data_IF_463192591064
#
_entry.id   IF_463192591064
#
_cell.length_a   1.000
_cell.length_b   1.000
_cell.length_c   1.000
_cell.angle_alpha   90.00
_cell.angle_beta   90.00
_cell.angle_gamma   90.00
#
_symmetry.space_group_name_H-M   'P 1'
#
loop_
_entity.id
_entity.type
_entity.pdbx_description
1 polymer ?
#
# COMPACT_ATOMS: atom_id res chain seq x y z
N UNK A 1 -27.45 -13.31 1.20
CA UNK A 1 -29.14 -11.94 1.41
C UNK A 1 -29.62 -12.89 0.21
N UNK A 2 -29.38 -12.44 -1.13
CA UNK A 2 -30.07 -12.14 -2.18
C UNK A 2 -30.94 -13.81 -2.49
N UNK A 3 -30.29 -14.91 -2.35
CA UNK A 3 -30.81 -16.12 -2.41
C UNK A 3 -32.05 -16.44 -2.14
N UNK A 4 -31.56 -15.94 -0.41
CA UNK A 4 -32.78 -16.04 0.54
C UNK A 4 -34.13 -15.29 0.32
N UNK A 5 -34.06 -14.07 -0.44
CA UNK A 5 -35.02 -13.28 -0.77
C UNK A 5 -35.58 -13.80 -1.79
N UNK A 6 -35.31 -14.74 -2.81
CA UNK A 6 -35.43 -15.31 -3.76
C UNK A 6 -36.22 -16.73 -3.47
N UNK A 7 -35.74 -17.02 -2.58
CA UNK A 7 -36.46 -18.43 -2.52
C UNK A 7 -37.72 -17.65 -1.27
N UNK A 8 -37.57 -16.54 -0.35
CA UNK A 8 -38.84 -16.07 0.23
C UNK A 8 -40.21 -15.60 -0.54
N UNK A 9 -39.55 -15.16 -1.79
CA UNK A 9 -40.54 -14.73 -2.57
C UNK A 9 -41.33 -15.21 -3.50
N UNK A 10 -40.72 -16.32 -3.53
CA UNK A 10 -41.51 -17.49 -4.45
C UNK A 10 -42.27 -18.08 -3.67
N UNK A 11 -41.59 -18.43 -2.38
CA UNK A 11 -42.56 -19.52 -1.28
C UNK A 11 -41.91 -18.79 0.22
N UNK A 12 -42.30 -17.42 0.81
CA UNK A 12 -42.58 -17.36 2.00
C UNK A 12 -41.99 -18.31 3.06
N UNK A 13 -42.41 -19.84 3.12
CA UNK A 13 -42.56 -20.84 3.88
C UNK A 13 -41.11 -21.86 3.86
N UNK A 14 -40.15 -21.18 2.53
CA UNK A 14 -39.00 -21.92 2.35
C UNK A 14 -37.56 -21.20 3.14
N UNK A 15 -38.33 -20.14 3.92
CA UNK A 15 -36.65 -19.74 4.24
C UNK A 15 -37.22 -20.13 6.02
N UNK A 16 -35.93 -19.72 6.88
CA UNK A 16 -35.97 -19.99 8.01
C UNK A 16 -36.89 -18.50 8.45
N UNK A 17 -37.70 -18.41 10.03
CA UNK A 17 -38.53 -17.61 10.18
C UNK A 17 -37.89 -16.11 9.90
N UNK A 18 -36.92 -16.21 10.83
CA UNK A 18 -35.87 -14.76 11.15
C UNK A 18 -36.12 -13.89 9.87
N UNK A 19 -35.54 -14.80 8.56
CA UNK A 19 -35.56 -14.69 6.95
C UNK A 19 -37.06 -13.41 7.05
N UNK A 20 -38.20 -14.73 7.00
CA UNK A 20 -39.54 -14.46 6.58
C UNK A 20 -39.58 -12.78 7.30
N UNK A 21 -39.83 -12.60 8.65
CA UNK A 21 -40.02 -11.57 9.31
C UNK A 21 -39.11 -10.58 9.45
N UNK A 22 -38.10 -10.78 8.82
CA UNK A 22 -37.38 -9.50 7.91
C UNK A 22 -37.55 -8.85 6.74
N UNK A 23 -38.27 -9.57 6.10
CA UNK A 23 -38.39 -9.40 4.38
C UNK A 23 -40.24 -8.92 4.83
N UNK A 24 -41.32 -9.84 5.66
CA UNK A 24 -42.26 -9.08 5.87
C UNK A 24 -42.34 -7.66 6.25
N UNK A 25 -41.47 -7.06 7.74
CA UNK A 25 -41.09 -6.06 8.06
C UNK A 25 -41.17 -4.78 7.13
N UNK A 26 -41.00 -4.93 6.23
CA UNK A 26 -40.56 -3.34 4.74
C UNK A 26 -39.38 -2.97 5.33
N UNK A 27 -38.46 -2.96 5.98
CA UNK A 27 -37.27 -2.35 6.42
C UNK A 27 -36.42 -3.26 5.68
N UNK A 28 -36.22 -3.63 4.60
CA UNK A 28 -35.60 -4.38 3.69
C UNK A 28 -35.05 -3.39 2.59
N UNK A 29 -33.99 -2.54 2.56
CA UNK A 29 -33.45 -1.73 1.20
C UNK A 29 -32.94 -3.04 0.47
N UNK A 30 -33.46 -2.58 -0.59
CA UNK A 30 -33.79 -3.34 -1.86
C UNK A 30 -32.37 -3.45 -2.76
N UNK A 31 -31.23 -4.69 -2.73
CA UNK A 31 -30.14 -4.36 -3.53
C UNK A 31 -30.38 -4.06 -4.91
N UNK A 32 -29.85 -3.04 -5.31
CA UNK A 32 -29.79 -2.43 -6.59
C UNK A 32 -30.12 -3.39 -7.81
N UNK A 33 -29.15 -4.40 -8.07
CA UNK A 33 -29.50 -5.77 -9.21
C UNK A 33 -30.87 -6.20 -9.17
N UNK A 34 -31.69 -6.20 -7.57
CA UNK A 34 -32.93 -6.80 -7.79
C UNK A 34 -34.11 -5.83 -8.03
N UNK A 35 -33.75 -4.35 -8.38
CA UNK A 35 -34.80 -3.26 -8.76
C UNK A 35 -35.10 -3.41 -9.97
N UNK A 36 -35.28 -4.59 -11.27
CA UNK A 36 -35.84 -4.69 -12.86
C UNK A 36 -37.02 -3.94 -12.86
N UNK A 37 -37.34 -3.45 -13.45
CA UNK A 37 -38.63 -3.10 -14.08
C UNK A 37 -40.16 -4.11 -14.33
N UNK A 38 -39.99 -5.59 -13.34
CA UNK A 38 -41.00 -6.34 -13.96
C UNK A 38 -41.87 -6.62 -12.38
N UNK A 39 -41.72 -5.55 -11.40
CA UNK A 39 -42.04 -5.73 -9.58
C UNK A 39 -43.15 -4.16 -9.18
N UNK A 40 -43.90 -3.90 -10.38
CA UNK A 40 -44.75 -3.00 -9.77
C UNK A 40 -46.45 -3.59 -10.85
N UNK A 41 -46.54 -4.27 -9.81
CA UNK A 41 -48.25 -4.41 -9.61
C UNK A 41 -48.63 -5.49 -8.87
N UNK A 42 -49.51 -4.68 -7.98
CA UNK A 42 -50.33 -4.90 -7.01
C UNK A 42 -49.91 -4.99 -5.56
N UNK A 43 -50.48 -3.63 -5.31
CA UNK A 43 -50.61 -3.53 -3.30
C UNK A 43 -51.14 -2.23 -3.40
N UNK A 44 -52.50 -1.73 -2.69
CA UNK A 44 -53.23 -0.63 -2.70
C UNK A 44 -52.38 -0.27 -1.51
N UNK A 45 -52.39 1.62 -2.28
CA UNK A 45 -52.00 2.65 -1.01
C UNK A 45 -52.72 2.76 0.00
N UNK A 46 -51.84 2.77 1.44
CA UNK A 46 -52.31 3.59 2.35
C UNK A 46 -51.43 5.02 2.31
N UNK A 47 -52.43 6.19 2.13
CA UNK A 47 -51.35 7.48 1.76
C UNK A 47 -50.68 7.95 3.17
N UNK A 48 -49.46 7.80 2.54
CA UNK A 48 -48.54 8.51 3.94
C UNK A 48 -49.09 9.61 4.06
N UNK A 49 -49.29 10.43 5.04
CA UNK A 49 -48.93 12.01 5.19
C UNK A 49 -47.54 12.67 5.01
N UNK A 50 -48.13 13.32 3.81
CA UNK A 50 -47.11 14.23 3.49
C UNK A 50 -45.88 14.95 4.71
N UNK A 51 -45.20 13.90 5.19
CA UNK A 51 -44.04 14.34 5.74
C UNK A 51 -43.16 15.88 5.14
N UNK A 52 -43.06 16.37 6.50
CA UNK A 52 -42.32 18.14 6.05
C UNK A 52 -41.41 17.73 4.73
N UNK A 53 -41.34 19.38 3.96
CA UNK A 53 -39.51 18.69 3.65
C UNK A 53 -38.36 18.56 4.08
N UNK A 54 -38.22 19.02 5.31
CA UNK A 54 -37.38 18.23 6.22
C UNK A 54 -36.83 16.97 6.41
N UNK A 55 -38.18 16.18 6.15
CA UNK A 55 -37.88 14.52 6.14
C UNK A 55 -37.24 13.94 5.13
N UNK A 56 -37.90 14.58 3.89
CA UNK A 56 -37.48 14.08 2.92
C UNK A 56 -36.21 14.72 2.59
N UNK A 57 -35.54 16.27 2.93
CA UNK A 57 -34.05 16.21 2.76
C UNK A 57 -33.34 15.21 3.97
N UNK A 58 -33.48 14.77 5.06
CA UNK A 58 -32.93 14.22 5.68
C UNK A 58 -32.68 12.55 5.01
N UNK A 59 -33.45 12.27 4.15
CA UNK A 59 -33.58 11.00 3.82
C UNK A 59 -32.27 10.96 2.35
N UNK A 60 -32.51 12.10 1.75
CA UNK A 60 -31.75 12.69 0.53
C UNK A 60 -30.47 12.24 1.09
N UNK A 61 -30.39 13.30 1.80
CA UNK A 61 -28.80 13.19 2.51
C UNK A 61 -28.24 11.69 2.85
N UNK A 62 -29.24 11.21 3.71
CA UNK A 62 -28.59 9.58 4.10
C UNK A 62 -28.37 9.25 3.23
N UNK A 63 -29.30 9.17 1.99
CA UNK A 63 -28.54 8.33 0.55
C UNK A 63 -27.00 8.55 0.11
N UNK A 64 -27.02 10.09 -0.08
CA UNK A 64 -25.69 10.84 -0.55
C UNK A 64 -24.90 10.50 0.19
N UNK A 65 -25.32 10.01 1.18
CA UNK A 65 -24.01 9.84 2.59
C UNK A 65 -23.62 8.28 2.33
N UNK A 66 -24.52 7.88 1.98
CA UNK A 66 -24.30 5.91 1.68
C UNK A 66 -23.43 5.68 0.13
N UNK A 67 -23.57 6.47 -0.42
CA UNK A 67 -23.36 6.65 -2.16
C UNK A 67 -21.81 7.21 -1.92
N UNK A 68 -21.50 8.39 -0.84
CA UNK A 68 -20.00 8.50 -0.59
C UNK A 68 -19.28 7.72 0.18
N UNK A 69 -19.43 6.60 1.03
CA UNK A 69 -19.13 5.48 1.89
C UNK A 69 -18.73 4.57 0.80
N UNK A 70 -19.63 4.25 -0.48
CA UNK A 70 -19.25 2.97 -1.30
C UNK A 70 -17.97 4.05 -2.42
N UNK A 71 -18.35 5.10 -2.78
CA UNK A 71 -17.40 5.64 -3.56
C UNK A 71 -15.59 6.18 -2.76
N UNK A 72 -15.35 6.31 -1.40
CA UNK A 72 -14.69 6.25 -0.84
C UNK A 72 -13.83 4.50 -0.72
N UNK A 73 -14.55 3.27 -0.16
CA UNK A 73 -14.36 2.46 -0.25
C UNK A 73 -13.50 1.80 -1.78
N UNK A 74 -14.05 2.19 -2.63
CA UNK A 74 -13.75 2.36 -4.13
C UNK A 74 -12.67 2.36 -4.13
N UNK A 75 -11.90 3.73 -3.92
CA UNK A 75 -10.52 4.22 -3.71
C UNK A 75 -9.76 3.09 -2.82
N UNK A 76 -10.19 3.66 -1.65
CA UNK A 76 -9.22 2.74 -0.79
C UNK A 76 -8.88 1.55 -1.01
N UNK A 77 -9.77 0.65 -2.26
CA UNK A 77 -9.23 -0.67 -2.68
C UNK A 77 -8.64 -1.20 -3.81
N UNK A 78 -9.26 0.42 -4.65
CA UNK A 78 -8.58 0.03 -6.29
C UNK A 78 -7.98 1.30 -6.67
N UNK A 79 -8.07 2.25 -6.08
CA UNK A 79 -7.12 4.06 -6.17
C UNK A 79 -6.08 3.38 -6.57
N UNK A 80 -5.23 2.32 -5.76
CA UNK A 80 -3.62 2.10 -6.41
C UNK A 80 -3.59 1.67 -7.76
N UNK A 81 -4.50 1.24 -8.77
CA UNK A 81 -4.80 1.04 -9.80
C UNK A 81 -4.43 2.39 -11.18
N UNK A 82 -4.50 3.35 -10.51
CA UNK A 82 -5.03 4.77 -10.69
C UNK A 82 -3.70 5.59 -10.72
N UNK A 83 -2.93 5.24 -9.46
CA UNK A 83 -1.32 5.60 -9.72
C UNK A 83 -0.46 5.88 -10.61
N UNK A 84 -0.41 7.37 -10.41
CA UNK A 84 0.64 7.46 -11.07
C UNK A 84 2.13 7.19 -11.17
N UNK A 85 2.28 6.04 -11.81
CA UNK A 85 3.46 5.07 -11.42
C UNK A 85 4.21 5.10 -12.53
N UNK A 86 3.74 5.75 -13.22
CA UNK A 86 4.92 5.89 -15.06
C UNK A 86 5.44 7.26 -15.36
N UNK A 87 6.45 7.64 -14.40
CA UNK A 87 6.78 9.23 -14.83
C UNK A 87 7.65 9.23 -16.27
N UNK A 88 7.62 8.54 -17.03
CA UNK A 88 7.50 8.30 -18.58
C UNK A 88 6.68 8.24 -19.34
N UNK A 89 5.85 7.81 -19.15
CA UNK A 89 4.17 8.30 -19.86
C UNK A 89 4.58 7.04 -20.91
N UNK A 90 5.03 5.86 -20.47
CA UNK A 90 5.42 5.22 -21.52
C UNK A 90 4.45 3.84 -22.31
N UNK A 91 3.53 4.30 -21.56
CA UNK A 91 2.42 3.40 -20.93
C UNK A 91 0.87 4.26 -21.77
N UNK A 92 1.09 5.40 -22.00
CA UNK A 92 0.29 6.46 -22.33
C UNK A 92 -0.58 6.86 -21.24
N UNK A 93 -2.10 7.43 -21.30
CA UNK A 93 -2.82 7.41 -20.16
C UNK A 93 -3.44 6.39 -19.68
N UNK A 94 -3.72 6.38 -18.68
CA UNK A 94 -4.43 4.86 -17.74
C UNK A 94 -5.80 5.19 -18.34
N UNK A 95 -6.57 3.83 -18.43
CA UNK A 95 -7.86 3.91 -19.02
C UNK A 95 -8.35 4.24 -17.90
N UNK A 96 -9.51 4.94 -17.55
CA UNK A 96 -10.64 5.37 -16.18
C UNK A 96 -11.07 3.94 -15.88
N UNK A 97 -10.98 3.88 -14.68
CA UNK A 97 -12.04 3.02 -13.65
C UNK A 97 -13.42 3.28 -13.59
N UNK A 98 -14.41 2.83 -13.94
CA UNK A 98 -16.35 3.08 -13.61
C UNK A 98 -16.23 3.39 -12.20
N UNK A 99 -15.37 2.33 -10.87
CA UNK A 99 -15.62 2.60 -9.40
C UNK A 99 -15.41 3.46 -9.33
N UNK A 100 -14.39 4.46 -9.47
CA UNK A 100 -13.77 5.72 -9.38
C UNK A 100 -14.80 6.92 -9.56
N UNK A 101 -15.64 6.87 -10.42
CA UNK A 101 -15.93 7.66 -11.35
C UNK A 101 -17.71 7.96 -10.26
N UNK A 102 -18.15 9.14 -9.41
CA UNK A 102 -18.83 9.20 -8.74
C UNK A 102 -20.59 8.82 -9.14
N UNK A 103 -20.11 9.26 -11.01
CA UNK A 103 -21.65 8.57 -11.74
C UNK A 103 -21.95 7.13 -11.32
N UNK A 104 -21.05 6.04 -11.53
CA UNK A 104 -20.91 4.63 -11.24
C UNK A 104 -22.18 4.90 -9.40
N UNK A 105 -21.97 5.91 -8.71
CA UNK A 105 -22.53 5.58 -7.15
C UNK A 105 -24.24 6.57 -7.59
N UNK A 106 -24.21 7.30 -8.58
CA UNK A 106 -25.54 7.65 -8.81
C UNK A 106 -25.31 9.58 -8.60
N UNK A 107 -24.39 9.98 -8.33
CA UNK A 107 -23.71 11.23 -8.25
C UNK A 107 -24.22 11.83 -10.00
N UNK A 108 -24.85 13.27 -10.13
CA UNK A 108 -25.04 13.99 -11.95
C UNK A 108 -23.77 14.63 -11.59
N UNK A 109 -23.49 15.33 -12.54
CA UNK A 109 -22.25 16.97 -12.41
C UNK A 109 -22.79 17.94 -11.66
N UNK A 110 -23.80 17.99 -12.13
CA UNK A 110 -24.94 19.13 -10.36
C UNK A 110 -24.63 18.83 -9.51
N UNK A 111 -24.39 17.93 -8.67
CA UNK A 111 -24.23 17.37 -7.47
C UNK A 111 -22.42 17.63 -6.94
N UNK A 112 -21.73 18.11 -7.90
CA UNK A 112 -20.30 17.95 -7.06
C UNK A 112 -20.00 18.84 -5.94
N UNK A 113 -21.07 20.14 -6.46
CA UNK A 113 -21.18 21.27 -5.30
C UNK A 113 -21.91 21.31 -3.85
N UNK A 114 -22.33 19.84 -4.21
CA UNK A 114 -23.65 19.44 -3.12
C UNK A 114 -22.62 19.29 -1.46
N UNK A 115 -23.51 19.51 -0.43
CA UNK A 115 -22.59 19.23 0.58
C UNK A 115 -23.08 18.14 0.88
N UNK A 116 -22.22 17.45 1.47
CA UNK A 116 -22.11 15.78 2.22
C UNK A 116 -22.07 15.68 3.45
N UNK A 117 -22.55 14.79 4.51
CA UNK A 117 -22.25 14.84 5.99
C UNK A 117 -21.50 13.13 5.34
N UNK A 118 -20.51 13.18 6.02
CA UNK A 118 -19.92 12.05 6.26
C UNK A 118 -19.35 11.17 7.52
N UNK A 119 -19.82 12.01 8.65
CA UNK A 119 -19.90 11.77 9.81
C UNK A 119 -21.56 10.69 9.85
N UNK A 120 -21.25 9.03 10.37
CA UNK A 120 -22.15 8.83 11.23
C UNK A 120 -22.47 8.87 12.51
N UNK A 121 -23.74 8.09 12.59
CA UNK A 121 -24.46 8.45 13.93
C UNK A 121 -23.52 7.84 15.11
N UNK A 122 -22.71 7.10 14.92
CA UNK A 122 -22.00 6.23 15.69
C UNK A 122 -20.46 6.71 15.90
N UNK A 123 -19.92 7.83 15.35
CA UNK A 123 -18.64 8.53 15.26
C UNK A 123 -17.35 7.82 14.69
N UNK A 124 -18.10 6.28 13.96
CA UNK A 124 -16.67 5.58 13.48
C UNK A 124 -16.30 5.78 11.57
N UNK A 125 -17.46 6.26 11.06
CA UNK A 125 -17.12 6.30 9.65
C UNK A 125 -16.00 7.18 9.27
N UNK A 126 -15.03 6.86 8.18
CA UNK A 126 -14.21 7.37 7.63
C UNK A 126 -13.11 8.40 8.85
N UNK A 127 -12.54 7.37 9.51
CA UNK A 127 -11.77 8.08 10.75
C UNK A 127 -10.34 8.86 10.47
N UNK A 128 -9.94 8.43 9.37
CA UNK A 128 -8.85 8.97 8.52
C UNK A 128 -9.54 10.45 7.71
N UNK A 129 -10.41 10.33 7.05
CA UNK A 129 -10.84 11.63 6.37
C UNK A 129 -11.40 12.48 7.44
N UNK A 130 -12.19 12.54 8.37
CA UNK A 130 -12.28 13.09 9.27
C UNK A 130 -11.54 13.62 10.32
N UNK A 131 -10.22 13.24 10.32
CA UNK A 131 -8.90 14.08 11.07
C UNK A 131 -8.74 14.91 10.12
N UNK A 132 -9.05 15.46 8.50
CA UNK A 132 -7.89 16.48 7.97
C UNK A 132 -8.84 17.60 8.30
N UNK A 133 -8.44 18.57 7.85
CA UNK A 133 -9.00 20.25 8.90
C UNK A 133 -9.32 20.52 7.82
N UNK A 134 -9.50 19.51 6.19
CA UNK A 134 -10.45 19.87 4.92
C UNK A 134 -12.24 19.84 5.71
N UNK A 135 -11.98 19.00 6.38
CA UNK A 135 -13.69 18.45 6.74
C UNK A 135 -13.86 19.11 8.10
N UNK A 136 -14.57 20.23 7.84
CA UNK A 136 -15.37 20.89 8.98
C UNK A 136 -15.77 20.30 10.14
N UNK A 137 -16.07 20.76 11.44
CA UNK A 137 -16.08 20.23 12.56
C UNK A 137 -16.96 19.66 12.92
N UNK A 138 -17.92 20.13 11.58
CA UNK A 138 -19.56 19.51 11.67
C UNK A 138 -19.31 18.02 10.82
N UNK A 139 -18.36 17.64 10.06
CA UNK A 139 -18.24 16.38 9.58
C UNK A 139 -18.54 16.50 8.08
N UNK A 140 -18.98 17.97 7.66
CA UNK A 140 -19.62 18.28 6.18
C UNK A 140 -18.61 18.61 5.52
N UNK A 141 -18.58 17.79 3.94
CA UNK A 141 -17.36 18.91 2.50
C UNK A 141 -18.48 18.25 1.39
N UNK A 142 -17.86 19.09 0.33
CA UNK A 142 -18.42 18.64 -0.72
C UNK A 142 -18.13 17.37 -1.45
N UNK A 143 -18.83 17.20 -2.73
CA UNK A 143 -18.26 15.65 -3.52
C UNK A 143 -17.34 15.84 -4.41
N UNK A 144 -16.71 17.35 -4.31
CA UNK A 144 -15.86 17.90 -5.40
C UNK A 144 -14.48 17.96 -4.55
N UNK A 145 -14.35 18.63 -3.10
CA UNK A 145 -13.43 18.26 -2.09
C UNK A 145 -13.19 16.66 -1.73
N UNK A 146 -14.44 15.66 -1.64
CA UNK A 146 -13.72 14.19 -1.24
C UNK A 146 -13.60 14.11 -2.43
N UNK A 147 -13.95 14.33 -3.67
CA UNK A 147 -13.31 13.21 -5.14
C UNK A 147 -12.11 13.74 -5.08
N UNK A 148 -11.65 15.30 -4.92
CA UNK A 148 -10.27 15.42 -5.43
C UNK A 148 -9.35 15.38 -4.29
N UNK A 149 -9.46 15.08 -3.37
CA UNK A 149 -8.95 14.09 -1.48
C UNK A 149 -8.96 12.74 -1.81
N UNK A 150 -9.62 12.03 -2.47
CA UNK A 150 -9.80 10.44 -2.62
C UNK A 150 -8.57 10.23 -3.65
N UNK A 151 -8.55 11.38 -5.14
CA UNK A 151 -7.50 11.50 -6.29
C UNK A 151 -6.32 11.22 -5.85
N UNK A 152 -6.06 12.64 -4.90
CA UNK A 152 -4.42 12.82 -4.48
C UNK A 152 -4.06 11.84 -3.60
N UNK A 153 -4.73 11.20 -2.79
CA UNK A 153 -4.74 9.72 -1.50
C UNK A 153 -4.31 9.23 -2.34
N UNK A 154 -5.08 8.47 -2.81
CA UNK A 154 -5.34 6.80 -3.35
C UNK A 154 -4.87 7.00 -4.70
N UNK A 155 -4.66 8.06 -5.71
CA UNK A 155 -4.03 8.18 -7.44
C UNK A 155 -2.84 8.81 -7.32
N UNK A 156 -2.42 9.23 -6.47
CA UNK A 156 -0.65 10.18 -6.57
C UNK A 156 0.25 9.51 -7.04
N UNK A 157 1.56 9.12 -6.89
CA UNK A 157 2.63 8.26 -7.42
C UNK A 157 3.37 7.46 -6.32
N UNK A 158 2.14 7.31 -5.44
CA UNK A 158 2.61 6.12 -4.86
C UNK A 158 0.67 4.85 -4.89
N UNK A 159 1.10 3.94 -5.41
CA UNK A 159 0.30 2.90 -5.23
C UNK A 159 0.14 2.35 -3.86
N UNK A 160 -0.77 2.21 -3.09
CA UNK A 160 -0.69 1.20 -1.47
C UNK A 160 -2.03 0.47 -1.85
N UNK A 161 -1.86 -0.81 -1.78
CA UNK A 161 -2.71 -2.41 -1.85
C UNK A 161 -2.67 -2.54 0.15
N UNK A 162 -3.85 -2.03 0.48
CA UNK A 162 -4.07 -3.05 2.29
C UNK A 162 -5.11 -3.89 2.52
N UNK A 163 -5.66 -4.03 1.09
CA UNK A 163 -7.09 -4.80 1.28
C UNK A 163 -6.91 -6.65 1.85
N UNK A 164 -5.74 -7.25 1.20
CA UNK A 164 -5.27 -8.43 2.18
C UNK A 164 -4.91 -8.26 3.58
N UNK A 165 -5.41 -7.51 4.55
CA UNK A 165 -4.76 -7.04 5.70
C UNK A 165 -6.35 -7.37 6.71
N UNK A 166 -6.52 -8.72 6.94
CA UNK A 166 -7.58 -9.10 7.76
C UNK A 166 -8.11 -8.25 9.29
N UNK A 167 -6.99 -8.00 9.54
CA UNK A 167 -7.20 -7.11 10.79
C UNK A 167 -7.72 -5.59 10.76
N UNK A 168 -8.95 -5.44 11.06
CA UNK A 168 -9.67 -4.15 10.92
C UNK A 168 -8.54 -2.95 11.88
N UNK A 169 -8.21 -2.91 12.24
CA UNK A 169 -7.95 -2.17 13.43
C UNK A 169 -6.38 -1.71 12.64
N UNK A 170 -5.48 -2.52 12.40
CA UNK A 170 -4.46 -2.12 11.74
C UNK A 170 -4.77 -1.88 10.31
N UNK A 171 -5.85 -2.56 9.28
CA UNK A 171 -6.38 -1.72 8.44
C UNK A 171 -7.04 -0.16 8.33
N UNK A 172 -7.15 0.36 9.63
CA UNK A 172 -8.41 1.79 9.64
C UNK A 172 -6.66 2.35 10.03
N UNK A 173 -5.79 1.65 10.77
CA UNK A 173 -4.73 2.27 10.97
C UNK A 173 -3.66 3.05 9.85
N UNK A 174 -3.47 2.41 8.50
CA UNK A 174 -3.16 2.69 7.42
C UNK A 174 -3.75 3.60 6.72
N UNK A 175 -5.38 3.37 6.76
CA UNK A 175 -6.09 4.48 6.36
C UNK A 175 -5.76 5.70 7.13
N UNK A 176 -6.11 5.70 8.16
CA UNK A 176 -6.04 7.03 9.01
C UNK A 176 -4.34 7.50 8.29
N UNK A 177 -3.35 6.92 8.62
CA UNK A 177 -2.07 7.29 8.29
C UNK A 177 -1.92 7.53 6.62
N UNK A 178 -2.63 7.21 5.99
CA UNK A 178 -2.70 7.69 4.31
C UNK A 178 -3.35 8.80 4.50
N UNK A 179 -4.35 8.79 4.89
CA UNK A 179 -6.02 9.78 4.45
C UNK A 179 -5.12 11.53 5.21
N UNK A 180 -4.07 11.08 6.46
CA UNK A 180 -3.47 12.11 7.14
C UNK A 180 -3.08 13.33 6.38
N UNK A 181 -3.16 14.17 6.18
CA UNK A 181 -2.24 15.60 5.55
C UNK A 181 -1.30 15.58 5.50
N UNK A 182 0.34 15.47 5.34
CA UNK A 182 1.85 15.07 5.73
C UNK A 182 2.45 16.21 5.18
N UNK A 183 2.88 16.76 6.58
CA UNK A 183 3.57 18.04 6.63
C UNK A 183 4.42 18.08 5.23
N UNK A 184 5.51 19.07 4.65
CA UNK A 184 6.35 19.39 3.97
C UNK A 184 7.49 19.04 4.65
N UNK A 185 8.67 18.23 3.83
CA UNK A 185 9.54 17.55 4.27
C UNK A 185 10.82 18.72 4.75
N UNK A 186 10.96 18.57 6.08
CA UNK A 186 11.93 20.15 6.47
C UNK A 186 13.29 20.36 5.55
N UNK A 187 14.01 21.74 5.66
CA UNK A 187 15.13 21.68 4.63
C UNK A 187 16.37 20.72 5.17
N UNK A 188 16.38 20.57 6.12
CA UNK A 188 17.44 19.32 6.76
C UNK A 188 16.97 17.52 5.67
N UNK A 189 16.27 17.60 6.05
CA UNK A 189 15.37 16.51 5.35
C UNK A 189 15.46 15.92 4.36
N UNK A 190 15.41 17.36 3.12
CA UNK A 190 15.83 17.37 1.56
C UNK A 190 16.76 17.61 1.03
N UNK A 191 17.53 17.90 2.66
CA UNK A 191 19.17 18.05 1.75
C UNK A 191 19.72 16.60 1.83
N UNK A 192 18.97 15.61 2.98
CA UNK A 192 19.69 14.28 2.97
C UNK A 192 19.15 14.08 2.12
N UNK A 193 17.66 14.06 1.82
CA UNK A 193 17.10 12.87 0.65
C UNK A 193 18.18 13.20 -0.79
N UNK A 194 18.65 14.32 -1.05
CA UNK A 194 19.27 14.75 -2.00
C UNK A 194 20.98 14.11 -1.69
N UNK A 195 21.01 13.94 -0.75
CA UNK A 195 22.66 13.38 -0.25
C UNK A 195 22.31 12.10 -1.16
N UNK A 196 21.57 11.18 -0.57
CA UNK A 196 21.40 9.64 -0.52
C UNK A 196 21.41 9.25 -2.18
N UNK A 197 20.43 10.45 -2.96
CA UNK A 197 20.30 10.47 -4.09
C UNK A 197 21.66 10.28 -5.31
N UNK A 198 22.46 11.02 -4.28
CA UNK A 198 23.56 12.16 -5.20
C UNK A 198 24.38 10.68 -4.71
N UNK A 199 24.67 10.03 -3.99
CA UNK A 199 25.31 8.64 -3.35
C UNK A 199 25.33 7.66 -4.28
N UNK A 200 23.92 7.44 -4.53
CA UNK A 200 23.20 6.25 -5.16
C UNK A 200 23.35 6.58 -6.82
N UNK A 201 23.33 7.59 -7.05
CA UNK A 201 23.74 7.50 -8.73
C UNK A 201 25.28 7.54 -8.97
N UNK A 202 26.13 8.45 -8.21
CA UNK A 202 27.25 8.18 -8.21
C UNK A 202 28.19 6.74 -8.30
N UNK A 203 27.44 6.18 -7.18
CA UNK A 203 27.93 4.55 -7.23
C UNK A 203 27.81 3.94 -8.68
N UNK A 204 26.74 4.11 -9.02
CA UNK A 204 26.28 3.14 -10.33
C UNK A 204 27.20 3.99 -11.51
N UNK A 205 26.96 5.25 -11.65
CA UNK A 205 28.11 5.37 -12.65
C UNK A 205 29.32 5.43 -11.94
N UNK A 206 30.15 5.30 -11.11
CA UNK A 206 31.72 4.74 -11.01
C UNK A 206 32.02 3.72 -11.15
N UNK A 207 30.57 2.26 -10.99
CA UNK A 207 30.62 0.69 -11.33
C UNK A 207 30.66 0.78 -13.14
N UNK A 208 29.72 1.85 -13.70
CA UNK A 208 29.54 1.84 -14.97
C UNK A 208 30.53 1.66 -15.48
N UNK A 209 31.63 3.21 -15.43
CA UNK A 209 32.78 3.42 -16.07
C UNK A 209 33.72 2.99 -15.69
N UNK A 210 33.74 2.06 -14.37
CA UNK A 210 35.19 1.14 -14.19
C UNK A 210 35.02 0.02 -14.23
N UNK A 211 33.69 -0.52 -14.30
CA UNK A 211 33.88 -1.94 -15.14
C UNK A 211 32.64 -2.01 -15.73
N UNK A 212 32.96 -1.63 -16.88
CA UNK A 212 32.10 -1.64 -18.28
C UNK A 212 31.58 -2.96 -18.77
N UNK A 213 32.51 -3.39 -18.69
CA UNK A 213 32.28 -4.97 -19.70
C UNK A 213 31.72 -6.16 -18.05
N UNK A 214 31.24 -5.65 -17.20
CA UNK A 214 30.57 -6.83 -16.10
C UNK A 214 29.84 -6.22 -15.93
N UNK A 215 28.49 -7.47 -15.72
CA UNK A 215 26.83 -7.16 -15.27
C UNK A 215 27.24 -6.15 -13.97
N UNK A 216 26.28 -5.50 -13.60
CA UNK A 216 26.04 -4.51 -12.78
C UNK A 216 24.62 -4.54 -12.04
N UNK A 217 23.38 -5.03 -12.84
CA UNK A 217 22.13 -4.68 -12.46
C UNK A 217 21.66 -3.35 -11.75
N UNK A 218 22.24 -2.19 -12.29
CA UNK A 218 21.78 -1.59 -11.66
C UNK A 218 20.86 -0.71 -11.02
N UNK A 219 20.78 0.54 -11.07
CA UNK A 219 19.01 0.83 -10.03
C UNK A 219 19.12 2.26 -10.91
N UNK A 220 19.19 2.33 -11.61
CA UNK A 220 19.06 3.48 -12.92
C UNK A 220 17.11 3.35 -12.71
N UNK A 221 16.72 4.97 -12.45
CA UNK A 221 15.60 5.04 -12.34
C UNK A 221 14.49 5.05 -11.51
N UNK A 222 15.34 4.16 -10.26
CA UNK A 222 14.59 3.94 -8.80
C UNK A 222 15.55 4.26 -7.70
N UNK A 223 16.29 5.25 -8.00
CA UNK A 223 17.43 5.43 -6.86
C UNK A 223 16.80 6.06 -5.58
N UNK A 224 15.51 6.38 -5.90
CA UNK A 224 15.01 7.21 -4.41
C UNK A 224 14.15 6.05 -3.43
N UNK A 225 14.67 4.69 -3.72
CA UNK A 225 14.79 3.79 -3.08
C UNK A 225 15.30 3.61 -1.71
N UNK A 226 17.02 3.86 -2.20
CA UNK A 226 18.15 4.05 -1.24
C UNK A 226 17.48 4.96 0.15
N UNK A 227 17.22 6.21 -0.21
CA UNK A 227 16.78 7.23 0.68
C UNK A 227 15.55 6.59 1.52
N UNK A 228 14.19 6.10 1.10
CA UNK A 228 13.26 5.36 1.04
C UNK A 228 13.44 4.42 2.04
N UNK A 229 14.28 3.29 1.69
CA UNK A 229 14.99 2.07 3.01
C UNK A 229 15.51 3.10 4.38
N UNK A 230 16.64 3.46 4.22
CA UNK A 230 17.09 4.15 4.67
C UNK A 230 15.96 4.96 6.19
N UNK A 231 15.04 5.54 5.46
CA UNK A 231 14.14 6.01 6.31
C UNK A 231 12.95 5.41 6.88
N UNK A 232 13.05 4.19 6.12
CA UNK A 232 11.79 2.99 6.64
C UNK A 232 12.65 2.58 7.98
N UNK A 233 14.18 2.07 7.90
CA UNK A 233 14.84 1.24 9.17
C UNK A 233 14.83 2.39 9.91
N UNK A 234 14.96 3.95 10.09
CA UNK A 234 15.15 4.96 11.19
C UNK A 234 13.67 4.74 11.64
N UNK A 235 12.71 4.77 10.83
CA UNK A 235 11.42 4.88 11.66
C UNK A 235 11.10 3.30 12.32
N UNK A 236 11.26 2.60 11.59
CA UNK A 236 10.85 1.23 12.49
C UNK A 236 11.88 1.34 13.86
N UNK A 237 13.31 1.80 14.01
CA UNK A 237 13.84 1.70 14.58
C UNK A 237 13.34 2.34 15.85
N UNK A 238 12.93 3.51 15.66
CA UNK A 238 11.84 4.22 16.81
C UNK A 238 11.07 3.78 17.07
N UNK A 239 10.10 2.38 16.36
CA UNK A 239 8.76 1.76 16.93
C UNK A 239 9.71 0.60 17.58
N UNK A 240 10.93 0.60 17.89
CA UNK A 240 11.61 -0.44 18.80
C UNK A 240 12.17 -1.85 18.19
N UNK A 241 12.26 -1.51 16.90
CA UNK A 241 11.94 -2.78 15.73
C UNK A 241 13.63 -2.76 16.05
N UNK A 242 14.32 -4.26 16.48
CA UNK A 242 15.67 -4.14 16.42
C UNK A 242 17.08 -5.30 15.31
N UNK A 243 15.96 -5.17 14.43
CA UNK A 243 16.35 -6.67 13.79
C UNK A 243 15.46 -6.58 12.16
N UNK A 244 16.08 -6.08 11.12
CA UNK A 244 15.44 -5.55 9.68
C UNK A 244 16.12 -6.76 8.90
N UNK A 245 15.67 -7.72 7.95
CA UNK A 245 15.75 -8.80 7.54
C UNK A 245 15.30 -8.50 6.20
N UNK A 246 16.33 -8.22 4.95
CA UNK A 246 16.21 -7.73 3.75
C UNK A 246 16.07 -8.72 2.56
N UNK A 247 15.56 -9.01 1.73
CA UNK A 247 15.42 -10.09 0.97
C UNK A 247 15.19 -9.28 -0.64
N UNK A 248 15.90 -9.57 -1.33
CA UNK A 248 15.71 -8.51 -2.87
C UNK A 248 16.08 -9.60 -4.14
N UNK A 249 15.73 -9.38 -5.22
CA UNK A 249 16.52 -10.06 -6.38
C UNK A 249 17.90 -8.88 -6.81
N UNK A 250 18.87 -9.16 -7.50
CA UNK A 250 19.91 -8.76 -8.30
C UNK A 250 19.66 -7.28 -8.89
N UNK A 251 18.77 -6.26 -9.05
CA UNK A 251 18.70 -5.07 -9.24
C UNK A 251 18.47 -4.22 -8.54
N UNK A 252 19.94 -3.29 -8.70
CA UNK A 252 20.07 -2.37 -7.32
C UNK A 252 20.97 -2.99 -5.93
N UNK A 253 20.76 -4.08 -6.02
CA UNK A 253 21.13 -4.61 -5.05
C UNK A 253 23.02 -4.45 -4.44
N UNK A 254 23.38 -4.10 -5.42
CA UNK A 254 24.94 -3.39 -5.38
C UNK A 254 25.12 -2.43 -4.54
N UNK A 255 24.10 -1.48 -4.81
CA UNK A 255 23.81 -0.47 -4.32
C UNK A 255 23.29 0.18 -3.06
N UNK A 256 22.35 -1.13 -2.27
CA UNK A 256 21.47 -1.33 -1.38
C UNK A 256 22.77 -2.12 -0.17
N UNK A 257 23.60 -2.59 -0.81
CA UNK A 257 24.89 -3.58 -0.06
C UNK A 257 25.66 -2.13 -0.03
N UNK A 258 26.34 -1.46 -0.49
CA UNK A 258 27.26 -0.06 0.07
C UNK A 258 26.15 1.19 0.35
N UNK A 259 25.33 1.37 0.19
CA UNK A 259 24.51 2.64 0.65
C UNK A 259 23.57 2.13 2.05
N UNK A 260 22.93 0.54 2.06
CA UNK A 260 21.78 0.83 2.96
C UNK A 260 22.80 -0.04 3.89
N UNK A 261 23.32 -0.99 3.51
CA UNK A 261 23.91 -2.18 4.82
C UNK A 261 25.13 -1.83 4.84
N UNK A 262 25.47 -0.51 4.55
CA UNK A 262 27.06 -0.10 4.52
C UNK A 262 28.44 -1.01 4.24
N UNK A 263 27.73 -2.25 3.64
CA UNK A 263 29.22 -2.69 2.67
C UNK A 263 30.20 -2.14 2.25
N UNK A 264 31.89 -2.12 2.99
CA UNK A 264 32.84 -1.31 2.34
C UNK A 264 33.00 -1.38 0.50
N UNK A 265 32.88 -0.47 0.25
CA UNK A 265 32.93 -0.21 -1.32
C UNK A 265 34.31 -0.85 -1.77
N UNK A 266 35.56 -0.92 -0.99
CA UNK A 266 36.55 -1.06 -2.00
C UNK A 266 36.44 -2.91 -1.19
N UNK A 267 35.33 -3.49 -0.86
CA UNK A 267 35.33 -5.17 -0.72
C UNK A 267 34.37 -5.66 -1.92
N UNK A 268 33.48 -4.46 -2.42
CA UNK A 268 32.84 -4.56 -3.54
C UNK A 268 33.35 -4.13 -4.84
N UNK A 269 34.70 -3.44 -4.68
CA UNK A 269 35.49 -3.27 -5.81
C UNK A 269 36.26 -4.92 -6.09
N UNK A 270 37.06 -5.14 -5.05
CA UNK A 270 38.06 -6.53 -4.80
C UNK A 270 36.97 -7.42 -5.53
N UNK A 271 36.09 -7.70 -5.25
CA UNK A 271 35.00 -8.66 -6.15
C UNK A 271 34.67 -8.40 -7.61
N UNK A 272 34.89 -7.49 -7.85
CA UNK A 272 34.63 -6.79 -9.38
C UNK A 272 36.40 -7.41 -10.08
N UNK A 273 36.95 -7.52 -9.14
CA UNK A 273 38.58 -7.27 -9.79
C UNK A 273 38.74 -9.24 -9.84
N UNK A 274 37.84 -9.64 -8.85
CA UNK A 274 38.52 -11.07 -8.65
C UNK A 274 39.74 -11.22 -7.85
N UNK A 275 40.04 -10.38 -7.08
CA UNK A 275 40.94 -10.58 -6.20
C UNK A 275 40.25 -11.08 -5.33
N UNK A 276 41.30 -12.06 -4.53
CA UNK A 276 41.11 -12.80 -3.77
C UNK A 276 41.42 -12.06 -2.34
N UNK A 277 40.34 -12.47 -1.55
CA UNK A 277 40.00 -12.04 -0.09
C UNK A 277 41.50 -12.35 0.73
N UNK A 278 41.92 -10.94 1.45
CA UNK A 278 43.08 -11.69 2.48
C UNK A 278 42.82 -12.41 3.51
N UNK A 279 43.46 -13.10 3.91
CA UNK A 279 43.30 -14.06 4.98
C UNK A 279 42.51 -13.58 6.51
N UNK A 280 42.34 -12.46 6.38
CA UNK A 280 41.78 -11.84 7.91
C UNK A 280 40.39 -11.86 7.30
N UNK A 281 39.67 -11.97 6.47
CA UNK A 281 38.15 -12.02 6.49
C UNK A 281 37.84 -13.26 6.29
N UNK A 282 38.68 -14.38 6.96
CA UNK A 282 38.01 -15.61 6.98
C UNK A 282 36.65 -16.14 7.52
N UNK A 283 35.84 -15.78 7.40
CA UNK A 283 34.34 -15.98 8.03
C UNK A 283 33.23 -16.27 6.55
N UNK A 284 33.86 -15.55 5.36
CA UNK A 284 32.91 -16.21 4.22
C UNK A 284 33.55 -17.02 3.28
N UNK A 285 33.14 -18.17 3.21
CA UNK A 285 33.68 -19.49 2.57
C UNK A 285 34.32 -18.52 1.43
N UNK A 286 35.52 -19.23 0.49
CA UNK A 286 36.44 -19.21 -0.83
C UNK A 286 35.30 -19.53 -1.80
N UNK A 287 33.75 -18.52 -1.95
CA UNK A 287 32.77 -18.18 -3.23
C UNK A 287 33.57 -17.50 -4.24
N UNK A 288 34.60 -16.41 -3.72
CA UNK A 288 34.42 -15.05 -4.40
C UNK A 288 35.41 -15.10 -5.88
N UNK A 289 35.44 -16.60 -6.26
CA UNK A 289 35.93 -16.47 -7.60
C UNK A 289 35.01 -16.48 -8.67
N UNK A 290 34.00 -16.41 -8.45
CA UNK A 290 33.34 -16.79 -9.79
C UNK A 290 32.25 -15.52 -10.08
N UNK A 291 32.94 -14.88 -11.58
CA UNK A 291 32.12 -13.30 -11.49
C UNK A 291 30.58 -13.32 -11.43
N UNK A 292 30.03 -14.34 -10.95
CA UNK A 292 28.41 -13.86 -10.72
C UNK A 292 28.12 -13.95 -9.38
N UNK A 293 28.40 -14.08 -8.36
CA UNK A 293 28.37 -14.63 -7.26
C UNK A 293 28.10 -13.31 -6.44
N UNK A 294 29.14 -12.38 -6.74
CA UNK A 294 29.00 -11.00 -5.94
C UNK A 294 27.13 -10.27 -5.69
N UNK A 295 26.71 -10.77 -6.41
CA UNK A 295 25.26 -10.37 -6.77
C UNK A 295 24.58 -11.04 -5.68
N UNK A 296 24.81 -12.50 -5.32
CA UNK A 296 24.08 -13.32 -4.37
C UNK A 296 24.93 -12.92 -2.72
N UNK A 297 25.75 -12.56 -2.74
CA UNK A 297 26.18 -12.12 -1.47
C UNK A 297 25.33 -11.64 -0.43
N UNK A 298 25.41 -11.87 0.89
CA UNK A 298 24.70 -11.33 1.69
C UNK A 298 25.65 -10.98 2.71
N UNK A 299 24.86 -9.92 3.63
CA UNK A 299 25.84 -8.72 4.26
C UNK A 299 25.07 -8.31 5.88
N UNK A 300 25.37 -8.65 6.63
CA UNK A 300 24.97 -7.78 7.89
C UNK A 300 25.38 -6.49 8.61
N UNK A 301 24.85 -5.41 9.22
CA UNK A 301 25.41 -4.54 9.17
C UNK A 301 24.40 -4.05 11.21
N UNK A 302 25.10 -3.30 12.04
CA UNK A 302 25.24 -3.18 13.27
C UNK A 302 24.92 -1.57 13.28
N UNK A 303 23.65 -1.30 12.99
CA UNK A 303 23.83 0.32 13.06
C UNK A 303 23.81 1.12 14.64
N UNK A 304 24.35 1.69 14.77
CA UNK A 304 24.02 2.24 15.93
C UNK A 304 23.64 4.32 15.80
N UNK A 305 23.04 4.30 16.65
CA UNK A 305 22.19 5.63 16.91
C UNK A 305 23.04 6.40 17.95
N UNK A 306 23.19 7.79 17.91
CA UNK A 306 23.50 8.79 18.96
C UNK A 306 22.83 8.65 20.45
N UNK A 307 21.82 8.33 20.30
CA UNK A 307 20.65 8.20 21.15
C UNK A 307 20.73 6.81 22.43
N UNK A 308 21.51 5.67 21.36
CA UNK A 308 22.43 4.39 21.82
C UNK A 308 21.61 3.55 21.38
N UNK A 309 20.34 3.53 20.65
CA UNK A 309 19.55 2.79 20.26
C UNK A 309 20.32 1.92 19.07
N UNK A 310 20.45 0.77 18.54
CA UNK A 310 20.80 -0.24 17.65
C UNK A 310 19.83 -1.05 16.71
N UNK A 311 20.04 -1.28 15.27
CA UNK A 311 19.54 -1.79 14.82
C UNK A 311 20.45 -3.21 13.89
N UNK A 312 20.15 -4.37 13.66
CA UNK A 312 20.52 -4.95 12.94
C UNK A 312 20.49 -5.44 11.74
N UNK A 313 20.95 -4.89 10.55
CA UNK A 313 20.19 -4.40 8.88
C UNK A 313 20.91 -5.94 8.47
N UNK A 314 20.37 -6.44 8.12
CA UNK A 314 20.59 -8.10 7.21
C UNK A 314 19.87 -8.08 5.95
N UNK A 315 21.07 -8.00 4.96
CA UNK A 315 20.82 -8.35 3.42
C UNK A 315 20.84 -10.05 3.50
N UNK A 316 19.98 -10.52 2.92
CA UNK A 316 20.03 -11.86 2.74
C UNK A 316 20.81 -12.25 1.78
N UNK A 317 21.54 -13.40 1.54
CA UNK A 317 22.13 -14.07 0.48
C UNK A 317 21.25 -14.86 -0.77
N UNK A 318 20.64 -14.35 -1.84
CA UNK A 318 19.91 -14.78 -2.74
C UNK A 318 20.14 -15.70 -4.36
N UNK A 319 19.38 -16.65 -4.68
CA UNK A 319 19.82 -17.00 -6.07
C UNK A 319 19.29 -15.58 -6.88
N UNK A 320 19.34 -15.77 -8.11
CA UNK A 320 19.11 -14.66 -9.23
C UNK A 320 17.96 -14.80 -9.60
N UNK A 321 16.75 -15.71 -8.75
CA UNK A 321 15.80 -16.39 -9.37
C UNK A 321 14.50 -14.78 -8.52
N UNK A 322 13.90 -14.36 -9.01
CA UNK A 322 13.03 -13.41 -8.27
C UNK A 322 11.90 -13.93 -7.60
N UNK A 323 11.23 -13.52 -6.40
CA UNK A 323 10.82 -14.37 -5.53
C UNK A 323 11.05 -15.39 -4.70
N UNK A 324 12.41 -15.98 -4.87
CA UNK A 324 13.01 -17.36 -4.45
C UNK A 324 13.19 -16.96 -3.28
N UNK A 325 13.49 -15.47 -2.72
CA UNK A 325 14.33 -15.24 -1.52
C UNK A 325 13.08 -14.59 -0.66
N UNK A 326 11.67 -14.82 -1.14
CA UNK A 326 10.48 -14.28 -0.26
C UNK A 326 10.42 -15.30 0.92
N UNK A 327 10.24 -16.29 0.83
CA UNK A 327 9.82 -17.44 2.35
C UNK A 327 11.32 -17.52 2.89
N UNK A 328 12.41 -17.43 1.87
CA UNK A 328 14.11 -16.97 2.97
C UNK A 328 13.68 -16.23 4.15
N UNK A 329 13.18 -14.95 3.61
CA UNK A 329 13.14 -13.24 4.62
C UNK A 329 11.94 -13.74 5.53
N UNK A 330 10.88 -14.38 5.14
CA UNK A 330 9.49 -14.91 6.06
C UNK A 330 10.13 -15.84 7.46
N UNK A 331 10.94 -17.07 6.82
CA UNK A 331 11.25 -17.86 7.34
C UNK A 331 12.18 -17.66 8.56
N UNK A 332 13.33 -16.73 8.08
CA UNK A 332 14.37 -16.50 8.86
C UNK A 332 13.64 -15.54 10.06
N UNK A 333 12.76 -14.21 9.50
CA UNK A 333 12.19 -13.25 10.68
C UNK A 333 11.83 -13.77 11.57
N UNK A 334 10.57 -14.87 11.25
CA UNK A 334 10.08 -16.08 12.19
C UNK A 334 10.95 -16.20 13.15
N UNK A 335 12.28 -17.18 12.53
CA UNK A 335 13.01 -17.94 13.97
C UNK A 335 13.38 -16.59 14.37
N UNK A 336 13.91 -15.49 14.18
CA UNK A 336 14.90 -14.29 15.21
C UNK A 336 13.52 -13.93 15.96
N UNK A 337 12.05 -14.01 15.55
CA UNK A 337 10.49 -13.73 16.42
C UNK A 337 11.17 -14.43 17.41
N UNK A 338 11.28 -16.20 17.18
CA UNK A 338 10.85 -17.21 18.00
C UNK A 338 12.03 -16.91 18.84
N UNK A 339 13.44 -17.10 18.28
CA UNK A 339 14.82 -16.64 19.77
C UNK A 339 14.40 -15.82 20.58
N UNK A 340 13.64 -14.41 20.28
CA UNK A 340 13.79 -13.31 20.79
C UNK A 340 12.38 -13.26 21.91
N UNK A 341 11.62 -14.36 21.84
CA UNK A 341 10.51 -14.51 22.63
C UNK A 341 9.36 -13.50 22.58
N UNK A 342 9.47 -13.15 21.03
CA UNK A 342 8.48 -11.95 19.93
C UNK A 342 7.39 -12.49 19.50
N UNK A 343 6.46 -13.24 20.03
CA UNK A 343 4.95 -13.75 19.46
C UNK A 343 4.35 -12.92 18.25
N UNK A 344 4.35 -11.48 18.78
CA UNK A 344 3.84 -10.39 17.85
C UNK A 344 4.62 -9.80 16.84
N UNK A 345 5.38 -10.11 16.66
CA UNK A 345 6.44 -9.44 15.59
C UNK A 345 7.12 -7.87 16.12
N UNK A 346 6.84 -7.65 17.22
CA UNK A 346 6.80 -6.26 17.41
C UNK A 346 8.49 -5.54 17.17
N UNK A 347 9.63 -6.88 17.35
CA UNK A 347 11.09 -6.18 17.01
C UNK A 347 12.14 -6.53 16.01
N UNK A 348 11.72 -7.33 14.86
CA UNK A 348 11.96 -8.05 13.70
C UNK A 348 11.10 -7.68 12.59
N UNK A 349 11.77 -6.58 11.51
CA UNK A 349 10.99 -5.94 10.45
C UNK A 349 11.66 -7.25 9.45
N UNK A 350 10.74 -7.82 8.79
CA UNK A 350 10.65 -8.61 7.34
C UNK A 350 10.46 -7.10 6.07
N UNK A 351 11.59 -7.44 5.10
CA UNK A 351 11.43 -6.12 4.09
C UNK A 351 11.71 -7.50 2.91
N UNK A 352 10.55 -7.24 2.02
CA UNK A 352 10.80 -7.60 0.66
C UNK A 352 10.92 -6.49 0.00
N UNK A 353 11.90 -6.19 -1.08
CA UNK A 353 12.38 -5.37 -1.74
C UNK A 353 12.61 -5.90 -3.00
N UNK A 354 11.65 -5.23 -3.65
CA UNK A 354 11.84 -5.24 -5.84
C UNK A 354 11.83 -4.01 -6.11
N UNK A 355 13.22 -4.28 -7.25
CA UNK A 355 13.54 -3.07 -8.13
C UNK A 355 13.59 -3.92 -9.52
N UNK A 356 12.19 -3.73 -10.13
CA UNK A 356 12.50 -4.39 -11.37
C UNK A 356 12.17 -3.58 -12.62
N UNK A 357 12.67 -4.00 -13.52
CA UNK A 357 12.14 -3.54 -15.00
C UNK A 357 11.09 -4.12 -15.39
N UNK A 358 9.92 -4.05 -16.22
CA UNK A 358 9.10 -5.04 -17.14
C UNK A 358 9.52 -6.45 -17.55
N UNK A 359 10.54 -6.34 -18.25
CA UNK A 359 11.17 -7.23 -18.59
C UNK A 359 12.45 -8.45 -17.79
N UNK A 360 12.02 -7.67 -16.40
CA UNK A 360 12.11 -8.87 -15.36
C UNK A 360 11.22 -8.95 -14.52
N UNK A 361 9.80 -9.15 -14.89
CA UNK A 361 8.73 -9.68 -14.52
C UNK A 361 7.95 -10.58 -15.32
N UNK A 362 8.11 -11.89 -14.98
CA UNK A 362 7.56 -12.85 -16.29
C UNK A 362 6.11 -12.58 -16.46
N UNK A 363 6.01 -11.92 -17.24
CA UNK A 363 4.42 -12.32 -17.22
C UNK A 363 3.41 -12.35 -16.65
N UNK A 364 3.25 -11.09 -15.72
CA UNK A 364 1.71 -11.32 -15.04
C UNK A 364 1.05 -9.97 -15.68
N UNK A 365 0.09 -11.65 -16.83
CA UNK A 365 -0.90 -11.18 -17.20
C UNK A 365 -1.83 -11.55 -16.03
N UNK A 366 -2.27 -10.72 -14.99
CA UNK A 366 -3.03 -10.91 -14.55
C UNK A 366 -4.42 -12.14 -14.75
N UNK A 367 -4.70 -12.75 -14.19
CA UNK A 367 -5.91 -13.95 -14.45
C UNK A 367 -7.17 -13.74 -13.41
#
# INVERSE_FOLDING_TARGET
MDSQYYAWSADPSSVHSSWASYFESGAFDMPPALGGEHYAAGGGGAAVPAGSKESSLQGARGADTARAMHLIAAYQRRGHERADLDPLRLKGDLAPLADLDPATYGFEPGDYDRELRLTTATGSAVAGLLGNADVNDDGMTTLRELADFLQETYCGTLGIEAEHITDLNKQNWLRSRLETPKAPLSLEDRKHVLERLAYAEKFETILATKFNTAKRFGLEGCESMIPGMKIMVDAATLCGVSDVIIGMPHRGRLNVLCNVVRKPIEVIFREFMGTAQSDDDAGAGDWSSSGDVKYHLGTSYDRAYPDGRRVQVELLPNPSHLEAVNPLVIGKARARMDMKGDPNGDTVLPAIIGAAQESDIPNFKGS
#
